data_IF_432076759652
#
_entry.id   IF_432076759652
#
_cell.length_a   1.000
_cell.length_b   1.000
_cell.length_c   1.000
_cell.angle_alpha   90.00
_cell.angle_beta   90.00
_cell.angle_gamma   90.00
#
_symmetry.space_group_name_H-M   'P 1'
#
loop_
_entity.id
_entity.type
_entity.pdbx_description
1 polymer ?
#
# COMPACT_ATOMS: atom_id res chain seq x y z
N UNK A 1 -3.57 1.18 -3.74
CA UNK A 1 -4.00 0.19 -2.63
C UNK A 1 -2.46 -0.12 -1.76
N UNK A 2 -2.82 0.24 -0.73
CA UNK A 2 -0.92 0.01 0.24
C UNK A 2 -1.10 -1.64 1.19
N UNK A 3 -0.01 -2.36 0.80
CA UNK A 3 -0.32 -3.49 1.83
C UNK A 3 1.07 -3.57 2.15
N UNK A 4 0.99 -4.33 3.54
CA UNK A 4 1.76 -5.19 4.11
C UNK A 4 2.44 -6.28 4.19
N UNK A 5 3.90 -6.40 3.71
CA UNK A 5 4.35 -7.56 3.09
C UNK A 5 3.66 -8.63 4.51
N UNK A 6 3.86 -8.69 5.67
CA UNK A 6 3.86 -9.57 7.20
C UNK A 6 2.27 -9.05 7.05
N UNK A 7 1.41 -8.93 6.64
CA UNK A 7 -0.06 -8.93 7.32
C UNK A 7 -0.64 -10.07 6.79
N UNK A 8 -1.34 -10.43 7.86
CA UNK A 8 -1.38 -12.35 8.39
C UNK A 8 -3.05 -12.02 8.07
N UNK A 9 -3.63 -10.59 8.61
CA UNK A 9 -5.30 -10.74 8.64
C UNK A 9 -5.82 -10.14 7.12
N UNK A 10 -4.87 -9.69 5.90
CA UNK A 10 -5.60 -9.09 4.84
C UNK A 10 -4.83 -9.98 3.89
N UNK A 11 -5.50 -10.73 3.08
CA UNK A 11 -5.06 -11.87 2.07
C UNK A 11 -4.57 -11.30 0.81
N UNK A 12 -3.63 -12.06 0.31
CA UNK A 12 -3.29 -11.25 -1.48
C UNK A 12 -3.97 -11.03 -2.25
N UNK A 13 -4.75 -12.59 -1.83
CA UNK A 13 -5.68 -12.37 -3.11
C UNK A 13 -6.96 -11.44 -3.18
N UNK A 14 -7.34 -11.34 -2.06
CA UNK A 14 -8.16 -9.67 -1.99
C UNK A 14 -7.45 -8.33 -2.50
N UNK A 15 -6.17 -8.35 -2.90
CA UNK A 15 -5.58 -7.00 -3.15
C UNK A 15 -5.35 -7.45 -4.92
N UNK A 16 -5.15 -8.88 -5.36
CA UNK A 16 -4.80 -8.83 -6.33
C UNK A 16 -6.39 -9.11 -7.38
N UNK A 17 -7.24 -9.38 -6.46
CA UNK A 17 -8.63 -9.13 -7.17
C UNK A 17 -9.32 -8.00 -7.65
N UNK A 18 -9.16 -7.18 -6.32
CA UNK A 18 -8.88 -5.31 -6.35
C UNK A 18 -8.61 -4.78 -7.86
N UNK A 19 -7.59 -5.21 -7.71
CA UNK A 19 -6.60 -4.74 -8.83
C UNK A 19 -7.24 -4.92 -10.21
N UNK A 20 -7.67 -6.27 -10.37
CA UNK A 20 -8.40 -6.67 -11.78
C UNK A 20 -9.88 -5.90 -11.79
N UNK A 21 -10.63 -5.58 -10.77
CA UNK A 21 -11.78 -4.93 -10.85
C UNK A 21 -11.70 -3.69 -10.97
N UNK A 22 -10.88 -3.13 -10.77
CA UNK A 22 -10.06 -1.30 -10.89
C UNK A 22 -10.29 -1.09 -12.66
N UNK A 23 -10.79 -1.55 -13.30
CA UNK A 23 -10.71 -1.27 -14.28
C UNK A 23 -11.12 0.12 -15.55
N UNK A 24 -11.92 0.83 -14.80
CA UNK A 24 -12.36 1.87 -14.74
C UNK A 24 -12.29 3.39 -13.67
N UNK A 25 -10.64 2.75 -12.86
CA UNK A 25 -10.20 3.55 -11.84
C UNK A 25 -9.44 4.34 -13.43
N UNK A 26 -9.06 5.70 -13.55
CA UNK A 26 -7.93 6.60 -14.06
C UNK A 26 -7.23 6.50 -13.61
N UNK A 27 -6.51 5.60 -12.34
CA UNK A 27 -5.02 5.52 -11.79
C UNK A 27 -5.22 4.30 -10.79
N UNK A 28 -4.54 3.01 -10.99
CA UNK A 28 -4.51 1.91 -9.87
C UNK A 28 -3.06 1.59 -9.93
N UNK A 29 -2.84 2.36 -8.16
CA UNK A 29 -1.63 1.70 -7.84
C UNK A 29 -1.36 0.78 -6.83
N UNK A 30 -0.72 -0.22 -6.79
CA UNK A 30 -0.70 -1.33 -5.32
C UNK A 30 0.99 -1.52 -4.94
N UNK A 31 1.13 -1.23 -4.03
CA UNK A 31 2.44 -1.27 -3.07
C UNK A 31 2.41 -2.23 -1.95
N UNK A 32 3.05 -3.15 -2.05
CA UNK A 32 3.73 -3.91 -1.07
C UNK A 32 4.80 -3.02 0.12
N UNK A 33 4.29 -2.62 1.22
CA UNK A 33 5.77 -2.44 2.14
C UNK A 33 6.21 -3.80 2.66
N UNK A 34 8.11 -3.64 2.13
CA UNK A 34 8.35 -4.55 2.66
C UNK A 34 8.74 -4.56 4.16
N UNK A 35 8.84 -6.18 4.88
CA UNK A 35 8.86 -6.32 6.46
C UNK A 35 7.75 -5.19 7.48
N UNK A 36 6.89 -4.91 6.90
CA UNK A 36 5.78 -4.16 7.37
C UNK A 36 4.85 -4.87 8.05
N UNK A 37 4.19 -5.00 9.48
CA UNK A 37 3.13 -5.35 9.64
C UNK A 37 2.03 -4.63 9.52
N UNK A 38 0.81 -5.22 9.55
CA UNK A 38 -0.85 -4.65 9.50
C UNK A 38 -0.47 -3.38 10.60
N UNK A 39 0.42 -3.02 11.67
CA UNK A 39 0.67 -1.88 12.21
C UNK A 39 1.50 -1.17 11.58
N UNK A 40 1.81 -1.25 10.55
CA UNK A 40 2.96 -0.47 9.30
C UNK A 40 2.74 1.61 9.98
N UNK A 41 1.17 1.51 10.15
CA UNK A 41 0.73 3.09 10.53
C UNK A 41 1.67 3.47 12.00
N UNK A 42 1.66 2.67 13.06
CA UNK A 42 2.13 3.03 14.43
C UNK A 42 3.37 2.53 14.56
N UNK A 43 4.57 1.74 13.81
CA UNK A 43 5.62 1.55 13.56
C UNK A 43 6.92 2.96 13.21
N UNK A 44 8.05 1.82 13.77
CA UNK A 44 8.92 3.75 13.06
C UNK A 44 9.30 3.45 11.99
N UNK A 45 9.60 5.06 11.18
CA UNK A 45 9.61 5.04 10.16
C UNK A 45 11.02 3.93 9.38
N UNK A 46 11.55 3.43 9.71
CA UNK A 46 12.57 2.45 9.13
C UNK A 46 11.95 1.16 9.02
N UNK A 47 10.43 0.90 9.44
CA UNK A 47 9.99 -0.59 9.46
C UNK A 47 8.66 -0.55 8.19
N UNK A 48 8.72 0.72 7.50
CA UNK A 48 8.07 0.90 6.44
C UNK A 48 7.09 2.33 6.62
N UNK A 49 7.25 2.51 7.81
CA UNK A 49 6.52 3.73 8.11
C UNK A 49 6.62 5.39 7.44
N UNK A 50 7.94 5.20 6.75
CA UNK A 50 8.49 6.10 6.06
C UNK A 50 7.60 6.02 4.51
N UNK A 51 7.44 4.52 4.15
CA UNK A 51 7.07 4.45 2.45
C UNK A 51 5.48 4.80 2.82
N UNK A 52 4.81 3.80 3.25
CA UNK A 52 3.55 4.15 3.92
C UNK A 52 3.35 5.43 3.75
N UNK A 53 3.86 6.53 4.59
CA UNK A 53 3.70 7.90 4.39
C UNK A 53 4.33 8.64 2.86
N UNK A 54 5.27 8.58 2.63
CA UNK A 54 5.44 8.86 1.18
C UNK A 54 4.53 8.37 0.03
N UNK A 55 4.27 7.07 0.10
CA UNK A 55 2.97 7.03 -1.22
C UNK A 55 1.37 7.36 -0.51
N UNK A 56 1.54 7.87 0.19
CA UNK A 56 0.25 8.78 0.66
C UNK A 56 0.03 9.75 -0.05
N UNK A 57 1.04 11.09 0.51
CA UNK A 57 1.48 12.38 0.23
C UNK A 57 1.59 12.35 -1.22
N UNK A 58 2.54 10.97 -1.60
CA UNK A 58 2.53 11.21 -3.21
C UNK A 58 1.06 11.12 -3.96
N UNK A 59 0.39 10.22 -3.80
CA UNK A 59 -1.03 10.11 -4.06
C UNK A 59 -2.20 11.41 -4.02
N UNK A 60 -1.67 11.82 -2.79
CA UNK A 60 -2.68 13.45 -2.48
C UNK A 60 -2.65 14.24 -2.94
N UNK A 61 -0.84 14.52 -3.58
CA UNK A 61 -0.26 15.18 -4.71
C UNK A 61 -0.72 15.11 -6.25
N UNK A 62 -0.86 14.00 -6.14
CA UNK A 62 -0.91 13.39 -8.13
C UNK A 62 0.17 13.08 -8.57
N UNK A 63 1.51 12.85 -7.47
CA UNK A 63 2.66 12.62 -8.12
C UNK A 63 2.36 10.78 -8.37
N UNK A 64 2.61 10.48 -9.53
CA UNK A 64 3.38 9.11 -10.04
C UNK A 64 4.90 9.18 -10.45
N UNK A 65 5.37 8.48 -9.46
CA UNK A 65 6.51 7.79 -9.43
C UNK A 65 7.00 6.88 -10.83
#
# INVERSE_FOLDING_TARGET
MLASERDFWSRPADRDKLKQDLVHAPMAKVVVIPNSTHFVHLDRPEHGRQLLLNEIVSFIHGQSH
#
